data_IF_988430606671
#
_entry.id   IF_988430606671
#
_cell.length_a   1.000
_cell.length_b   1.000
_cell.length_c   1.000
_cell.angle_alpha   90.00
_cell.angle_beta   90.00
_cell.angle_gamma   90.00
#
_symmetry.space_group_name_H-M   'P 1'
#
loop_
_entity.id
_entity.type
_entity.pdbx_description
1 polymer ?
#
# COMPACT_ATOMS: atom_id res chain seq x y z
N UNK A 1 -5.27 12.61 -0.91
CA UNK A 1 -5.99 12.98 0.50
C UNK A 1 -6.07 14.06 0.98
N UNK A 2 -4.36 14.74 1.21
CA UNK A 2 -3.99 15.87 1.94
C UNK A 2 -4.61 17.19 1.35
N UNK A 3 -5.51 17.01 -0.02
CA UNK A 3 -5.51 18.67 -0.43
C UNK A 3 -6.98 17.96 -1.08
N UNK A 4 -7.88 17.07 -0.80
CA UNK A 4 -9.42 16.87 -1.01
C UNK A 4 -10.50 17.48 0.34
N UNK A 5 -11.28 18.44 -0.09
CA UNK A 5 -11.88 18.86 1.18
C UNK A 5 -12.43 17.98 2.05
N UNK A 6 -13.56 16.95 1.37
CA UNK A 6 -14.02 16.16 1.77
C UNK A 6 -13.92 14.74 1.61
N UNK A 7 -12.17 14.42 2.07
CA UNK A 7 -11.54 13.45 2.58
C UNK A 7 -11.60 12.31 3.93
N UNK A 8 -12.34 11.02 3.94
CA UNK A 8 -12.46 10.73 5.11
C UNK A 8 -11.40 10.18 5.42
N UNK A 9 -10.95 8.90 5.07
CA UNK A 9 -9.91 7.78 5.23
C UNK A 9 -9.22 7.42 4.58
N UNK A 10 -7.80 7.37 4.98
CA UNK A 10 -6.93 6.76 3.82
C UNK A 10 -6.45 5.11 4.47
N UNK A 11 -6.70 3.83 3.55
CA UNK A 11 -6.37 2.45 4.25
C UNK A 11 -5.11 2.45 4.15
N UNK A 12 -4.72 1.66 5.17
CA UNK A 12 -3.09 1.37 5.18
C UNK A 12 -3.17 -0.30 5.71
N UNK A 13 -2.39 -1.08 5.33
CA UNK A 13 -2.64 -2.41 5.13
C UNK A 13 -0.93 -2.95 4.87
N UNK A 14 -0.53 -2.72 5.98
CA UNK A 14 0.94 -3.23 6.23
C UNK A 14 2.27 -2.70 5.63
N UNK A 15 2.02 -1.47 5.03
CA UNK A 15 3.27 -0.83 4.65
C UNK A 15 4.47 -0.41 5.48
N UNK A 16 3.97 -0.38 6.81
CA UNK A 16 5.02 -0.68 7.65
C UNK A 16 5.74 -1.68 7.60
N UNK A 17 5.25 -2.89 6.69
CA UNK A 17 5.94 -4.33 7.48
C UNK A 17 6.88 -4.37 5.71
N UNK A 18 7.67 -5.39 6.12
CA UNK A 18 8.64 -5.57 5.58
C UNK A 18 7.74 -7.03 4.03
N UNK A 19 8.00 -6.70 2.70
CA UNK A 19 9.00 -6.35 2.19
C UNK A 19 8.81 -4.86 1.53
N UNK A 20 6.95 -4.20 1.66
CA UNK A 20 7.26 -3.12 1.14
C UNK A 20 7.70 -1.93 1.87
N UNK A 21 7.98 -2.40 3.08
CA UNK A 21 8.91 -0.91 3.96
C UNK A 21 10.22 -0.66 4.02
N UNK A 22 10.81 -1.68 2.95
CA UNK A 22 12.17 -1.18 2.22
C UNK A 22 11.95 -0.46 1.09
N UNK A 23 11.01 -0.48 0.15
CA UNK A 23 10.50 -0.56 -0.97
C UNK A 23 11.23 1.12 -1.48
N UNK A 24 10.94 1.70 0.08
CA UNK A 24 11.39 3.57 -0.31
C UNK A 24 12.81 3.99 0.11
N UNK A 25 13.69 4.67 -0.21
CA UNK A 25 14.81 4.98 0.50
C UNK A 25 13.96 5.75 1.90
N UNK A 26 13.11 5.75 1.76
CA UNK A 26 12.67 7.22 2.99
C UNK A 26 11.03 6.52 3.29
N UNK A 27 10.69 5.70 3.98
CA UNK A 27 9.41 5.16 4.48
C UNK A 27 8.67 6.19 4.59
N UNK A 28 6.73 6.19 4.51
CA UNK A 28 6.22 7.05 4.78
C UNK A 28 6.23 7.32 6.01
N UNK A 29 6.02 8.00 6.72
CA UNK A 29 5.69 8.26 8.33
C UNK A 29 4.46 7.85 8.73
N UNK A 30 4.17 6.76 9.76
CA UNK A 30 2.52 6.94 10.11
C UNK A 30 2.72 7.38 11.24
N UNK A 31 2.36 8.41 11.88
CA UNK A 31 2.00 9.18 13.46
C UNK A 31 1.16 9.50 13.57
N UNK A 32 0.71 8.95 15.02
CA UNK A 32 -0.71 9.16 15.81
C UNK A 32 -1.76 8.85 14.80
N UNK A 33 -1.70 7.63 13.72
CA UNK A 33 -2.93 7.30 13.10
C UNK A 33 -2.78 7.97 11.55
N UNK A 34 -1.65 9.26 11.58
CA UNK A 34 -1.71 10.34 10.12
C UNK A 34 -0.81 9.76 9.53
N UNK A 35 -0.65 9.79 7.89
CA UNK A 35 0.61 9.86 7.03
C UNK A 35 1.12 11.14 6.87
N UNK A 36 2.25 11.19 7.46
CA UNK A 36 3.35 12.67 7.22
C UNK A 36 3.28 13.08 5.48
N UNK A 37 2.81 13.85 4.87
CA UNK A 37 2.75 14.15 3.45
C UNK A 37 4.58 14.36 2.94
N UNK A 38 5.12 14.31 2.59
CA UNK A 38 6.60 14.52 1.95
C UNK A 38 6.58 16.08 1.18
N UNK A 39 7.69 16.91 2.09
CA UNK A 39 7.06 18.22 1.44
C UNK A 39 9.05 18.27 0.09
N UNK A 40 8.94 17.07 -0.35
CA UNK A 40 9.87 16.93 -1.75
C UNK A 40 9.26 17.23 -2.79
N UNK A 41 9.90 17.73 -4.13
CA UNK A 41 9.14 18.25 -5.10
C UNK A 41 8.86 16.28 -5.79
N UNK A 42 7.22 16.90 -6.62
CA UNK A 42 6.49 15.52 -7.06
C UNK A 42 5.64 15.07 -5.99
N UNK A 43 5.94 13.69 -5.80
CA UNK A 43 5.58 12.92 -4.76
C UNK A 43 6.48 12.77 -3.64
N UNK A 44 7.31 13.54 -3.69
CA UNK A 44 8.53 13.54 -2.77
C UNK A 44 9.15 12.11 -2.03
N UNK A 45 8.96 11.02 -2.98
CA UNK A 45 9.75 9.56 -2.18
C UNK A 45 10.62 9.17 -3.49
N UNK A 46 11.37 8.69 -3.09
CA UNK A 46 12.57 7.63 -4.10
C UNK A 46 12.48 5.75 -3.61
N UNK A 47 12.09 5.44 -4.81
CA UNK A 47 13.09 3.77 -4.97
C UNK A 47 13.76 3.24 -4.32
N UNK A 48 13.94 2.19 -3.37
CA UNK A 48 14.72 1.95 -3.35
C UNK A 48 15.29 0.66 -4.30
N UNK A 49 16.18 0.84 -5.01
CA UNK A 49 16.52 -0.20 -6.61
C UNK A 49 17.07 -1.40 -5.52
N UNK A 50 18.21 -1.73 -4.61
CA UNK A 50 18.02 -2.54 -4.02
C UNK A 50 16.90 -3.32 -3.53
N UNK A 51 16.15 -3.27 -2.73
CA UNK A 51 14.82 -3.56 -2.40
C UNK A 51 14.15 -4.15 -3.94
N UNK A 52 14.41 -3.92 -5.09
CA UNK A 52 13.67 -4.22 -6.45
C UNK A 52 14.44 -5.26 -6.67
N UNK A 53 15.46 -5.90 -6.36
CA UNK A 53 15.74 -7.35 -6.57
C UNK A 53 15.40 -8.21 -6.18
N UNK A 54 14.43 -7.83 -5.16
CA UNK A 54 13.35 -9.10 -4.42
C UNK A 54 12.90 -9.94 -5.40
N UNK A 55 12.35 -11.40 -5.72
CA UNK A 55 11.72 -11.97 -6.75
C UNK A 55 10.13 -11.53 -6.47
N UNK A 56 9.15 -11.68 -7.53
CA UNK A 56 8.00 -11.46 -7.33
C UNK A 56 7.46 -12.92 -6.77
N UNK A 57 6.24 -12.54 -5.83
CA UNK A 57 5.64 -13.56 -5.25
C UNK A 57 4.56 -13.15 -5.62
N UNK A 58 3.80 -14.11 -6.81
CA UNK A 58 2.12 -14.10 -7.31
C UNK A 58 1.35 -14.03 -6.29
N UNK A 59 0.46 -13.36 -5.84
CA UNK A 59 -1.11 -13.40 -5.51
C UNK A 59 -1.84 -14.20 -5.89
N UNK A 60 -2.07 -14.79 -5.61
CA UNK A 60 -3.57 -15.60 -5.68
C UNK A 60 -4.61 -15.63 -5.42
N UNK A 61 -5.71 -14.89 -6.63
CA UNK A 61 -6.44 -13.99 -5.58
C UNK A 61 -7.85 -15.16 -5.68
N UNK A 62 -8.67 -15.55 -4.32
CA UNK A 62 -9.50 -16.61 -4.59
C UNK A 62 -10.83 -15.87 -5.07
N UNK A 63 -11.61 -17.02 -5.74
CA UNK A 63 -12.79 -16.34 -6.31
C UNK A 63 -14.05 -17.09 -5.22
N UNK A 64 -14.96 -16.15 -4.53
CA UNK A 64 -16.27 -16.50 -3.80
C UNK A 64 -16.98 -17.49 -4.76
N UNK A 65 -16.86 -18.96 -4.52
CA UNK A 65 -17.93 -19.96 -4.80
C UNK A 65 -18.85 -20.29 -4.09
N UNK A 66 -20.36 -20.12 -4.78
CA UNK A 66 -21.62 -20.67 -3.71
C UNK A 66 -21.89 -21.98 -3.86
N UNK A 67 -22.52 -22.25 -2.51
CA UNK A 67 -22.47 -23.86 -2.70
C UNK A 67 -23.13 -24.57 -3.63
N UNK A 68 -23.71 -23.87 -4.40
CA UNK A 68 -24.25 -24.53 -6.27
C UNK A 68 -23.04 -24.58 -7.15
N UNK A 69 -21.80 -23.93 -6.62
CA UNK A 69 -20.98 -23.78 -7.69
C UNK A 69 -20.76 -22.55 -8.35
N UNK A 70 -22.04 -20.98 -8.17
CA UNK A 70 -21.78 -20.12 -8.78
C UNK A 70 -20.96 -19.02 -8.58
N UNK A 71 -20.14 -18.53 -9.36
CA UNK A 71 -19.55 -16.95 -8.82
C UNK A 71 -20.42 -16.50 -8.39
N UNK A 72 -19.70 -15.90 -6.67
CA UNK A 72 -20.76 -14.81 -6.10
C UNK A 72 -20.12 -13.90 -5.81
N UNK A 73 -20.17 -12.74 -5.11
CA UNK A 73 -19.60 -11.35 -5.00
C UNK A 73 -19.71 -11.62 -3.14
N UNK A 74 -18.90 -11.18 -2.63
CA UNK A 74 -18.64 -11.75 -1.29
C UNK A 74 -19.56 -10.59 -0.45
#
# INVERSE_FOLDING_TARGET
DACIPNFALQEYTGESDPPKSELLVKPLELKDGYLTVPDGPGLGIELNEVALATPESPKILDTPIGFDGSVQDR
#
